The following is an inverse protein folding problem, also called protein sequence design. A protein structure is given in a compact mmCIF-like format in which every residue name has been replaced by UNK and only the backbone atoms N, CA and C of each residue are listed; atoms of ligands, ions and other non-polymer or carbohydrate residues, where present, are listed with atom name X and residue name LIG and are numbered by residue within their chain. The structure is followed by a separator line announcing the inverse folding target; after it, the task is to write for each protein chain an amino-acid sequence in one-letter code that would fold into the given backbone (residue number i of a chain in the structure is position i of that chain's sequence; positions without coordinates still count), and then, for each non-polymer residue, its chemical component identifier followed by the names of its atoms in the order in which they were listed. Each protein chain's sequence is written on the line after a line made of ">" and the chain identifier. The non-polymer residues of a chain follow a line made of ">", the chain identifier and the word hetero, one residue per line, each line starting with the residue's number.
data_IF_666868601799
#
_entry.id   IF_666868601799
#
_cell.length_a   1.000
_cell.length_b   1.000
_cell.length_c   1.000
_cell.angle_alpha   90.00
_cell.angle_beta   90.00
_cell.angle_gamma   90.00
#
_symmetry.space_group_name_H-M   'P 1'
#
loop_
_entity.id
_entity.type
_entity.pdbx_description
1 polymer ?
#
# COMPACT_ATOMS: atom_id res chain seq x y z
N UNK A 1 -44.80 -50.68 -16.95
CA UNK A 1 -44.05 -50.86 -15.76
C UNK A 1 -42.91 -49.84 -16.43
N UNK A 2 -43.20 -48.34 -15.84
CA UNK A 2 -41.92 -47.62 -15.81
C UNK A 2 -41.22 -47.24 -14.67
N UNK A 3 -40.15 -47.56 -14.52
CA UNK A 3 -39.09 -46.96 -14.01
C UNK A 3 -38.77 -45.33 -13.92
N UNK A 4 -39.00 -44.64 -13.40
CA UNK A 4 -38.95 -43.47 -12.97
C UNK A 4 -37.52 -43.17 -12.55
N UNK A 5 -36.98 -42.95 -12.99
CA UNK A 5 -35.24 -42.46 -12.64
C UNK A 5 -35.21 -41.20 -11.70
N UNK A 6 -35.28 -40.94 -10.72
CA UNK A 6 -34.70 -39.32 -9.50
C UNK A 6 -33.88 -38.92 -10.19
N UNK A 7 -33.69 -37.88 -11.12
CA UNK A 7 -32.26 -37.15 -11.24
C UNK A 7 -32.05 -36.70 -9.64
N UNK A 8 -30.89 -37.31 -9.48
CA UNK A 8 -30.05 -36.32 -8.38
C UNK A 8 -29.74 -35.49 -8.51
N UNK A 9 -30.24 -34.44 -8.12
CA UNK A 9 -29.72 -32.76 -8.52
C UNK A 9 -28.28 -32.82 -7.77
N UNK A 10 -27.14 -32.01 -8.23
CA UNK A 10 -25.64 -32.34 -7.72
C UNK A 10 -25.40 -31.49 -6.62
N UNK A 11 -25.07 -32.44 -5.54
CA UNK A 11 -25.10 -31.59 -4.41
C UNK A 11 -24.18 -30.37 -4.65
N UNK A 12 -24.55 -29.33 -3.97
CA UNK A 12 -23.53 -28.20 -4.19
C UNK A 12 -22.43 -28.26 -3.03
N UNK A 13 -21.54 -28.36 -4.04
CA UNK A 13 -20.44 -28.40 -3.25
C UNK A 13 -19.55 -26.95 -3.32
N UNK A 14 -19.88 -26.68 -1.45
CA UNK A 14 -19.87 -25.98 -0.77
C UNK A 14 -18.40 -25.63 -1.26
N UNK A 15 -17.65 -24.64 -2.05
CA UNK A 15 -16.35 -23.94 -1.85
C UNK A 15 -15.78 -23.66 -0.96
N UNK A 16 -14.82 -24.53 -0.50
CA UNK A 16 -14.30 -24.37 1.15
C UNK A 16 -13.99 -22.71 1.37
N UNK A 17 -13.96 -22.10 2.39
CA UNK A 17 -12.99 -21.13 2.49
C UNK A 17 -11.46 -21.16 2.08
N UNK A 18 -10.86 -20.15 1.86
CA UNK A 18 -9.39 -19.87 1.74
C UNK A 18 -8.48 -19.90 3.11
N UNK A 19 -7.68 -20.49 2.78
CA UNK A 19 -6.84 -20.58 3.94
C UNK A 19 -6.56 -18.74 4.82
N UNK A 20 -6.64 -18.20 5.37
CA UNK A 20 -6.42 -17.27 6.10
C UNK A 20 -4.88 -17.09 6.55
N UNK A 21 -4.27 -15.58 6.91
CA UNK A 21 -2.71 -15.42 7.57
C UNK A 21 -2.34 -16.24 8.39
N UNK A 22 -1.40 -16.94 8.40
CA UNK A 22 -0.58 -17.37 9.60
C UNK A 22 -0.95 -16.51 11.10
N UNK A 23 -1.18 -17.00 12.00
CA UNK A 23 -1.04 -16.09 13.48
C UNK A 23 0.21 -15.52 13.37
N UNK A 24 -0.10 -14.42 13.93
CA UNK A 24 1.29 -13.39 14.38
C UNK A 24 2.39 -14.32 15.60
N UNK A 25 3.72 -14.57 14.99
CA UNK A 25 4.57 -15.03 16.55
C UNK A 25 4.99 -14.11 16.70
N UNK A 26 4.97 -13.45 18.57
CA UNK A 26 6.39 -12.61 18.80
C UNK A 26 7.38 -12.78 18.55
N UNK A 27 7.73 -11.52 18.47
CA UNK A 27 9.13 -11.48 18.36
C UNK A 27 10.03 -10.36 19.58
N UNK A 28 10.81 -10.59 20.59
CA UNK A 28 11.05 -10.21 21.31
C UNK A 28 12.67 -9.03 21.01
N UNK A 29 12.19 -7.57 21.04
CA UNK A 29 12.93 -6.63 20.06
C UNK A 29 12.75 -6.86 18.67
N UNK A 30 11.46 -7.25 18.36
CA UNK A 30 11.26 -7.55 17.03
C UNK A 30 11.13 -5.60 16.34
N UNK A 31 10.89 -5.61 14.55
CA UNK A 31 10.38 -4.43 14.36
C UNK A 31 9.62 -5.13 12.83
N UNK A 32 8.06 -3.87 13.42
CA UNK A 32 7.05 -4.68 12.19
C UNK A 32 7.09 -3.55 11.11
N UNK A 33 6.26 -3.64 10.15
CA UNK A 33 5.91 -2.64 9.07
C UNK A 33 4.00 -3.10 8.86
N UNK A 34 4.15 -1.59 8.69
CA UNK A 34 2.52 -1.53 8.32
C UNK A 34 2.32 0.05 7.69
N UNK A 35 1.31 -0.28 6.90
CA UNK A 35 0.86 0.84 5.74
C UNK A 35 -0.78 1.24 6.29
N UNK A 36 -1.43 2.89 6.29
CA UNK A 36 -2.23 3.15 6.17
C UNK A 36 -3.27 3.86 5.39
N UNK A 37 -4.05 4.35 4.98
CA UNK A 37 -4.56 5.42 3.81
C UNK A 37 -5.98 5.86 4.71
N UNK A 38 -5.76 7.51 4.40
CA UNK A 38 -6.16 8.41 5.09
C UNK A 38 -6.40 9.76 4.29
N UNK A 39 -7.54 10.17 4.61
CA UNK A 39 -7.08 11.84 3.89
C UNK A 39 -6.85 12.71 4.38
N UNK A 40 -5.56 13.00 4.59
CA UNK A 40 -4.77 13.66 4.95
C UNK A 40 -4.47 15.46 4.70
N UNK A 41 -4.62 15.61 3.62
CA UNK A 41 -4.68 16.52 2.72
C UNK A 41 -6.56 16.46 1.92
N UNK A 42 -7.33 17.49 2.48
CA UNK A 42 -8.39 17.93 1.54
C UNK A 42 -9.11 16.97 1.38
N UNK A 43 -9.74 16.65 0.31
CA UNK A 43 -10.88 15.90 -0.24
C UNK A 43 -10.99 15.58 -1.67
N UNK A 44 -9.40 16.18 -2.49
CA UNK A 44 -8.99 15.87 -4.15
C UNK A 44 -7.98 14.78 -3.62
N UNK A 45 -7.44 14.18 -2.75
CA UNK A 45 -6.39 12.87 -2.84
C UNK A 45 -6.50 12.18 -1.53
N UNK A 46 -5.70 10.75 -1.77
CA UNK A 46 -5.72 10.34 -0.54
C UNK A 46 -4.23 10.02 -0.55
N UNK A 47 -3.79 9.63 0.89
CA UNK A 47 -2.34 9.67 1.43
C UNK A 47 -2.67 8.16 1.53
N UNK A 48 -1.17 7.47 1.20
CA UNK A 48 -0.71 6.15 1.89
C UNK A 48 0.72 6.92 2.90
N UNK A 49 0.51 5.90 3.81
CA UNK A 49 1.28 6.02 4.62
C UNK A 49 1.76 5.07 5.30
N UNK A 50 3.67 4.71 5.18
CA UNK A 50 3.90 3.39 5.83
C UNK A 50 4.83 3.60 6.99
N UNK A 51 5.02 2.96 8.02
CA UNK A 51 5.84 2.86 8.92
C UNK A 51 6.08 1.54 9.50
N UNK A 52 7.58 1.76 10.02
CA UNK A 52 8.45 0.08 10.37
C UNK A 52 8.37 0.90 11.98
N UNK A 53 7.94 0.35 13.06
CA UNK A 53 8.00 0.82 14.20
C UNK A 53 8.79 -0.89 15.58
N UNK A 54 9.19 -0.22 16.50
CA UNK A 54 9.58 -0.98 17.26
C UNK A 54 9.03 -0.76 18.88
N UNK A 55 8.40 -1.71 19.17
CA UNK A 55 7.23 -1.66 19.64
C UNK A 55 6.13 -0.37 19.48
N UNK A 56 6.13 0.58 20.46
CA UNK A 56 5.39 1.95 20.07
C UNK A 56 6.08 3.33 19.38
N UNK A 57 7.64 2.58 18.94
CA UNK A 57 8.64 3.60 18.69
C UNK A 57 8.14 3.83 17.18
N UNK A 58 8.76 4.83 16.43
CA UNK A 58 9.12 5.12 14.54
C UNK A 58 10.34 4.88 14.36
N UNK A 59 10.87 4.13 14.02
CA UNK A 59 11.56 3.74 13.10
C UNK A 59 12.11 4.35 11.15
N UNK A 60 11.11 4.12 11.09
CA UNK A 60 11.38 5.18 9.86
C UNK A 60 9.45 5.13 9.26
N UNK A 61 9.80 6.62 8.64
CA UNK A 61 7.72 6.50 7.70
C UNK A 61 7.99 7.29 6.59
N UNK A 62 7.16 6.64 5.84
CA UNK A 62 7.08 7.40 4.43
C UNK A 62 5.86 8.23 3.84
N UNK A 63 5.32 9.07 3.51
CA UNK A 63 4.37 9.96 3.39
C UNK A 63 4.12 9.75 1.64
N UNK A 64 2.83 9.70 0.87
CA UNK A 64 2.67 10.07 -0.42
C UNK A 64 1.06 10.22 -0.69
N UNK A 65 0.79 10.96 -1.38
CA UNK A 65 -0.45 11.07 -1.95
C UNK A 65 -0.46 11.13 -3.35
N UNK A 66 -2.18 10.55 -3.54
CA UNK A 66 -2.76 10.07 -4.84
C UNK A 66 -3.50 11.16 -5.24
N UNK A 67 -3.34 11.46 -6.38
CA UNK A 67 -4.43 12.77 -6.80
C UNK A 67 -4.94 12.44 -8.66
N UNK A 68 -6.19 12.43 -8.70
CA UNK A 68 -6.02 12.90 -10.36
C UNK A 68 -5.71 14.23 -10.55
N UNK A 69 -5.27 14.36 -11.78
CA UNK A 69 -5.21 15.35 -12.49
C UNK A 69 -5.73 15.29 -14.13
N UNK A 70 -5.53 16.36 -15.21
CA UNK A 70 -6.02 15.88 -16.39
C UNK A 70 -4.40 15.34 -17.28
N UNK A 71 -5.19 14.76 -18.16
CA UNK A 71 -3.87 13.88 -19.03
C UNK A 71 -3.07 15.27 -19.56
N UNK A 72 -3.89 16.17 -19.99
CA UNK A 72 -2.88 17.02 -20.68
C UNK A 72 -1.66 17.73 -19.47
N UNK A 73 -1.58 17.72 -17.97
CA UNK A 73 -0.96 18.00 -17.60
C UNK A 73 0.53 17.25 -17.68
N UNK A 74 0.94 16.48 -18.06
CA UNK A 74 2.31 16.11 -18.54
C UNK A 74 3.31 15.25 -17.44
N UNK A 75 1.94 14.50 -16.54
CA UNK A 75 2.83 14.09 -15.16
C UNK A 75 3.11 12.12 -15.57
N UNK A 76 3.53 12.15 -14.58
CA UNK A 76 4.24 10.83 -14.56
C UNK A 76 2.72 9.71 -14.28
N UNK A 77 1.76 9.18 -14.75
CA UNK A 77 0.60 8.48 -14.32
C UNK A 77 1.33 7.15 -13.10
N UNK A 78 0.32 6.66 -12.53
CA UNK A 78 0.59 5.47 -11.82
C UNK A 78 0.74 4.14 -12.81
N UNK A 79 1.36 2.75 -12.41
CA UNK A 79 1.49 2.16 -13.23
C UNK A 79 0.05 1.55 -13.90
N UNK A 80 -0.02 1.01 -15.22
CA UNK A 80 -1.37 0.62 -16.02
C UNK A 80 -1.78 1.23 -15.90
N UNK A 81 -1.87 2.91 -16.21
CA UNK A 81 -2.98 4.14 -16.75
C UNK A 81 -3.31 4.20 -18.00
N UNK A 82 -1.79 2.83 -18.96
CA UNK A 82 -2.04 2.89 -20.36
C UNK A 82 -2.98 1.57 -20.91
N UNK A 83 -3.34 1.05 -19.65
CA UNK A 83 -3.73 -0.60 -19.54
C UNK A 83 -5.10 -0.10 -19.49
N UNK A 84 -5.65 -1.60 -18.29
CA UNK A 84 -6.75 -2.01 -18.20
C UNK A 84 -7.69 -1.06 -17.07
N UNK A 85 -6.17 -0.75 -16.67
CA UNK A 85 -6.52 0.11 -14.76
C UNK A 85 -7.50 1.96 -15.30
N UNK A 86 -7.27 1.93 -16.69
CA UNK A 86 -7.23 3.18 -17.23
C UNK A 86 -8.59 3.25 -16.74
N UNK A 87 -9.33 2.16 -17.41
CA UNK A 87 -11.11 2.09 -18.03
C UNK A 87 -11.64 2.44 -16.11
N UNK A 88 -11.30 2.66 -15.41
CA UNK A 88 -11.78 3.09 -14.05
C UNK A 88 -11.88 4.94 -14.01
N UNK A 89 -10.91 5.15 -15.26
CA UNK A 89 -10.67 6.66 -15.16
C UNK A 89 -12.07 7.29 -15.76
N UNK A 90 -12.77 8.59 -15.10
CA UNK A 90 -13.04 9.63 -15.82
C UNK A 90 -12.29 10.18 -16.83
N UNK A 91 -13.60 10.58 -18.05
CA UNK A 91 -12.80 10.95 -19.30
C UNK A 91 -11.93 12.46 -19.23
N UNK A 92 -10.27 12.15 -19.63
CA UNK A 92 -9.63 13.68 -19.57
C UNK A 92 -8.72 13.34 -18.01
N UNK A 93 -9.04 12.75 -17.29
CA UNK A 93 -8.50 12.32 -15.68
C UNK A 93 -7.20 11.32 -15.80
N UNK A 94 -6.11 11.59 -14.85
CA UNK A 94 -5.15 10.12 -14.81
C UNK A 94 -4.64 10.28 -13.36
N UNK A 95 -4.36 9.29 -12.53
CA UNK A 95 -3.88 9.03 -11.70
C UNK A 95 -2.39 9.33 -11.61
N UNK A 96 -2.17 10.13 -10.16
CA UNK A 96 -0.48 10.41 -10.03
C UNK A 96 -0.14 10.59 -8.48
N UNK A 97 0.97 9.64 -8.44
CA UNK A 97 1.74 10.04 -7.20
C UNK A 97 2.10 11.46 -6.73
N UNK A 98 2.34 11.90 -5.84
CA UNK A 98 2.54 13.50 -5.66
C UNK A 98 4.03 13.37 -5.98
N UNK A 99 4.24 12.23 -4.67
CA UNK A 99 6.18 11.93 -4.75
C UNK A 99 6.31 11.63 -6.45
N UNK A 100 6.35 11.05 -7.26
CA UNK A 100 6.83 11.03 -8.15
C UNK A 100 6.35 11.75 -9.39
N UNK A 101 5.43 13.12 -9.08
CA UNK A 101 5.55 14.58 -9.88
C UNK A 101 5.94 15.28 -8.27
N UNK A 102 7.17 15.57 -7.62
CA UNK A 102 7.30 16.55 -6.92
C UNK A 102 7.56 17.70 -7.76
N UNK A 103 8.24 17.78 -8.59
CA UNK A 103 8.51 19.27 -9.22
C UNK A 103 7.36 19.44 -9.72
N UNK A 104 6.78 19.06 -10.45
CA UNK A 104 5.16 19.42 -11.16
C UNK A 104 4.26 19.96 -9.84
N UNK A 105 4.34 19.17 -8.64
CA UNK A 105 3.24 19.64 -7.69
C UNK A 105 3.83 20.86 -7.15
N UNK A 106 5.31 20.51 -7.04
CA UNK A 106 5.79 21.67 -5.99
C UNK A 106 5.93 23.49 -6.45
N UNK A 107 6.29 23.28 -8.18
CA UNK A 107 5.53 24.41 -8.60
C UNK A 107 4.46 24.40 -8.88
N UNK A 108 3.28 23.97 -8.87
CA UNK A 108 1.76 24.25 -8.57
C UNK A 108 1.93 25.10 -7.29
N UNK A 109 1.98 24.24 -6.03
CA UNK A 109 1.94 24.74 -4.66
C UNK A 109 3.10 26.61 -4.75
N UNK A 110 4.06 26.27 -5.50
CA UNK A 110 4.43 27.91 -5.35
C UNK A 110 3.84 28.89 -5.82
N UNK A 111 3.36 28.61 -7.20
CA UNK A 111 2.74 29.68 -8.16
C UNK A 111 1.37 29.71 -7.57
N UNK A 112 0.10 28.86 -7.08
CA UNK A 112 -0.85 28.96 -6.39
C UNK A 112 -1.00 29.27 -5.23
N UNK A 113 -0.07 28.91 -3.94
CA UNK A 113 -0.05 29.05 -2.69
C UNK A 113 0.82 29.70 -2.37
N UNK A 114 1.90 30.24 -3.16
CA UNK A 114 3.10 30.87 -2.41
C UNK A 114 3.88 30.10 -1.95
N UNK A 115 4.11 28.52 -1.41
CA UNK A 115 5.41 27.81 -1.34
C UNK A 115 6.34 28.29 -1.57
N UNK A 116 7.34 27.92 -0.37
CA UNK A 116 8.25 28.28 -0.34
C UNK A 116 9.31 26.99 0.06
N UNK A 117 9.06 25.73 -0.21
CA UNK A 117 9.17 24.35 0.75
C UNK A 117 8.64 23.55 -1.02
N UNK A 118 9.26 22.68 -0.94
CA UNK A 118 9.10 21.10 -1.75
C UNK A 118 7.94 20.63 -1.52
N UNK A 119 7.53 20.10 -2.23
CA UNK A 119 6.61 19.02 -1.58
C UNK A 119 7.32 17.69 -0.74
N UNK A 120 8.01 16.91 -1.66
CA UNK A 120 9.06 15.91 -1.20
C UNK A 120 9.98 16.45 0.22
N UNK A 121 10.17 17.58 -0.23
CA UNK A 121 10.66 18.24 1.41
C UNK A 121 9.97 18.36 2.63
N UNK A 122 9.22 18.90 2.26
CA UNK A 122 7.80 18.87 3.24
C UNK A 122 7.49 17.44 3.96
N UNK A 123 7.08 16.54 3.04
CA UNK A 123 7.19 15.25 3.24
C UNK A 123 8.18 14.69 4.05
N UNK A 124 9.07 15.10 3.68
CA UNK A 124 11.04 13.77 4.66
C UNK A 124 10.24 14.71 5.82
N UNK A 125 10.45 16.18 6.14
CA UNK A 125 10.62 16.83 7.12
C UNK A 125 9.47 16.06 7.96
N UNK A 126 8.40 16.03 7.72
CA UNK A 126 7.44 15.33 8.70
C UNK A 126 7.69 13.20 9.18
N UNK A 127 7.85 13.16 8.27
CA UNK A 127 8.87 11.95 8.22
C UNK A 127 10.15 11.69 9.51
N UNK A 128 10.96 12.45 9.05
CA UNK A 128 12.04 12.50 10.16
C UNK A 128 11.36 13.51 11.78
N UNK A 129 10.71 13.81 11.26
CA UNK A 129 9.84 14.12 12.80
C UNK A 129 9.20 13.36 13.72
N UNK A 130 8.67 12.42 13.07
CA UNK A 130 8.13 11.02 13.18
C UNK A 130 9.32 10.11 13.64
N UNK A 131 10.17 10.00 13.40
CA UNK A 131 11.42 9.20 13.98
C UNK A 131 12.00 9.29 15.05
N UNK A 132 12.04 8.34 15.83
CA UNK A 132 11.95 8.10 17.14
C UNK A 132 11.46 8.43 18.40
N UNK A 133 10.04 8.95 17.93
CA UNK A 133 8.86 9.23 19.02
C UNK A 133 7.83 7.96 19.03
N UNK A 134 7.42 8.22 20.41
CA UNK A 134 6.27 6.68 20.17
C UNK A 134 4.85 7.47 19.30
N UNK A 135 4.25 6.45 19.30
CA UNK A 135 2.91 6.66 18.43
C UNK A 135 1.51 6.97 19.42
N UNK A 136 2.02 7.46 20.63
CA UNK A 136 1.24 8.79 21.37
C UNK A 136 1.28 10.38 21.52
N UNK A 137 3.06 10.23 21.29
CA UNK A 137 3.94 11.44 21.48
C UNK A 137 3.58 12.08 19.77
N UNK A 138 3.07 11.60 18.70
CA UNK A 138 2.82 11.88 17.46
C UNK A 138 1.50 12.33 17.84
N UNK A 139 0.21 11.40 18.42
CA UNK A 139 -1.21 11.64 18.91
C UNK A 139 -1.29 12.94 19.16
N UNK A 140 -0.20 13.36 20.20
CA UNK A 140 -0.09 14.98 21.00
C UNK A 140 0.09 15.85 20.18
N UNK A 141 0.93 15.41 19.26
CA UNK A 141 0.82 17.24 17.88
C UNK A 141 -0.09 16.85 17.47
N UNK A 142 -0.25 15.59 16.66
CA UNK A 142 -1.55 15.68 15.94
C UNK A 142 -2.73 16.37 15.97
N UNK A 143 -3.06 15.93 17.21
CA UNK A 143 -4.13 16.87 17.95
C UNK A 143 -4.16 18.47 18.27
N UNK A 144 -3.08 18.91 18.08
CA UNK A 144 -3.22 20.79 17.47
C UNK A 144 -3.51 20.82 16.40
N UNK A 145 -4.11 19.93 15.74
CA UNK A 145 -4.60 20.34 14.40
C UNK A 145 -3.73 21.44 13.80
N UNK A 146 -4.19 22.50 13.04
CA UNK A 146 -3.82 23.09 12.45
C UNK A 146 -2.13 23.67 13.00
N UNK A 147 -1.88 24.32 14.03
CA UNK A 147 -1.03 24.03 14.81
C UNK A 147 0.00 23.07 14.85
N UNK A 148 0.18 22.13 14.21
CA UNK A 148 0.97 20.92 14.54
C UNK A 148 2.18 21.49 13.32
N UNK A 149 1.56 21.91 13.02
CA UNK A 149 3.38 22.05 11.27
C UNK A 149 4.20 23.36 12.61
N UNK A 150 4.26 23.77 13.14
CA UNK A 150 4.38 24.39 14.39
C UNK A 150 5.60 24.03 14.66
N UNK A 151 5.18 22.55 15.10
CA UNK A 151 6.53 21.71 15.59
C UNK A 151 7.07 20.77 15.03
N UNK A 152 6.87 21.15 13.46
CA UNK A 152 7.89 20.43 12.10
C UNK A 152 8.58 21.10 11.92
N UNK A 153 9.97 21.24 11.99
CA UNK A 153 11.10 22.04 11.36
C UNK A 153 10.88 21.37 9.95
N UNK A 154 10.89 22.42 8.95
CA UNK A 154 11.06 22.50 7.65
C UNK A 154 9.60 21.67 7.17
N UNK A 155 8.30 21.58 7.62
CA UNK A 155 7.17 21.69 7.21
C UNK A 155 7.07 22.42 6.89
N UNK A 156 5.76 23.11 6.22
CA UNK A 156 4.63 24.56 6.08
C UNK A 156 3.73 23.73 5.42
N UNK A 157 3.25 22.49 5.27
CA UNK A 157 1.72 21.97 5.17
C UNK A 157 0.81 22.37 6.25
N UNK A 158 0.03 23.26 5.95
CA UNK A 158 -0.93 23.31 7.38
C UNK A 158 -1.68 22.04 7.54
N UNK A 159 -1.52 20.88 6.45
CA UNK A 159 -2.06 19.63 6.61
C UNK A 159 -1.50 18.92 7.47
N UNK A 160 -0.18 19.04 8.23
CA UNK A 160 0.94 18.16 9.09
C UNK A 160 0.13 17.43 10.11
N UNK A 161 -0.76 17.83 10.54
CA UNK A 161 -1.32 17.03 11.56
C UNK A 161 -2.10 15.89 10.73
N UNK A 162 -2.62 15.78 9.99
CA UNK A 162 -3.48 14.65 9.18
C UNK A 162 -2.45 13.76 8.78
N UNK A 163 -1.13 14.37 7.88
CA UNK A 163 -0.51 13.51 8.02
C UNK A 163 0.63 12.22 8.91
N UNK A 164 0.88 13.36 10.13
CA UNK A 164 1.03 12.40 11.04
C UNK A 164 0.11 11.50 11.63
N UNK A 165 -1.00 11.63 11.70
CA UNK A 165 -2.11 11.06 11.92
C UNK A 165 -2.27 9.69 10.95
N UNK A 166 -1.91 9.99 9.67
CA UNK A 166 -1.37 8.89 8.66
C UNK A 166 -0.20 7.78 8.85
N UNK A 167 0.34 8.84 9.78
CA UNK A 167 1.56 8.01 10.03
C UNK A 167 1.48 7.13 11.43
N UNK A 168 0.47 7.58 12.28
CA UNK A 168 0.31 6.53 13.28
C UNK A 168 -0.89 6.05 12.91
N UNK A 169 -1.37 5.81 12.36
CA UNK A 169 -2.75 4.81 11.70
C UNK A 169 -1.66 4.07 10.87
N UNK A 170 -0.73 4.01 10.27
CA UNK A 170 0.33 2.75 9.65
C UNK A 170 1.34 2.68 10.54
N UNK A 171 1.93 2.98 11.97
CA UNK A 171 2.07 2.30 12.95
C UNK A 171 1.50 1.58 14.04
N UNK A 172 0.42 1.86 14.00
CA UNK A 172 -0.67 1.03 14.58
C UNK A 172 -1.10 -0.13 13.91
N UNK A 173 -1.13 -0.47 12.53
CA UNK A 173 -1.46 -1.14 11.62
C UNK A 173 -0.25 -2.39 11.81
N UNK A 174 1.18 -1.41 11.55
CA UNK A 174 2.57 -2.11 11.52
C UNK A 174 2.47 -3.10 13.00
N UNK A 175 1.84 -3.00 14.37
CA UNK A 175 1.76 -3.70 15.51
C UNK A 175 0.99 -4.95 15.20
N UNK A 176 0.16 -4.77 14.46
CA UNK A 176 -0.15 -6.26 14.02
C UNK A 176 -0.09 -7.44 12.65
N UNK A 177 1.40 -6.88 12.56
CA UNK A 177 1.74 -7.87 10.99
C UNK A 177 2.91 -8.49 12.45
N UNK A 178 3.33 -9.05 10.93
CA UNK A 178 4.57 -10.00 11.43
C UNK A 178 5.69 -9.40 12.16
N UNK A 179 6.13 -9.26 13.64
CA UNK A 179 7.82 -9.20 13.60
C UNK A 179 8.51 -10.00 12.78
N UNK A 180 10.21 -9.10 12.35
CA UNK A 180 11.25 -9.59 12.39
C UNK A 180 12.61 -9.43 13.63
N UNK A 181 13.05 -10.29 13.44
CA UNK A 181 14.23 -9.45 14.55
C UNK A 181 15.53 -8.96 13.83
N UNK A 182 15.77 -7.50 14.51
CA UNK A 182 17.01 -7.03 14.07
C UNK A 182 17.20 -5.98 15.05
N UNK A 183 18.86 -6.58 14.90
CA UNK A 183 19.74 -6.09 15.86
C UNK A 183 20.40 -4.64 15.53
N UNK A 184 20.32 -3.83 14.27
CA UNK A 184 20.83 -2.98 13.88
C UNK A 184 19.98 -1.31 14.39
N UNK A 185 20.95 -0.66 14.37
CA UNK A 185 20.46 0.76 14.62
C UNK A 185 18.86 1.27 13.76
N UNK A 186 18.07 2.30 14.04
CA UNK A 186 16.98 2.62 13.36
C UNK A 186 17.65 3.75 12.17
N UNK A 187 19.04 4.47 12.43
CA UNK A 187 19.83 5.05 11.79
C UNK A 187 20.44 4.20 10.23
N UNK A 188 20.53 2.51 10.22
CA UNK A 188 20.85 1.51 9.40
C UNK A 188 19.64 1.56 8.46
N UNK A 189 18.15 2.17 8.73
CA UNK A 189 17.42 1.52 8.38
C UNK A 189 17.05 2.56 7.09
N UNK A 190 16.38 2.30 6.22
CA UNK A 190 15.83 2.92 4.72
C UNK A 190 14.77 2.65 4.20
N UNK A 191 13.85 3.26 4.35
CA UNK A 191 12.57 2.90 4.05
C UNK A 191 11.77 4.13 2.45
N UNK A 192 11.35 2.65 1.75
CA UNK A 192 11.32 3.38 0.38
C UNK A 192 10.13 2.35 -0.12
N UNK A 193 9.17 3.24 -1.04
CA UNK A 193 7.72 3.06 -1.68
C UNK A 193 7.80 3.02 -3.15
N UNK A 194 7.95 1.96 -3.45
CA UNK A 194 7.25 1.81 -5.01
C UNK A 194 6.27 1.25 -5.51
N UNK A 195 5.60 1.76 -6.61
CA UNK A 195 5.13 1.65 -7.26
C UNK A 195 5.31 0.71 -8.46
N UNK A 196 4.37 -0.27 -8.89
CA UNK A 196 4.83 -1.57 -9.55
C UNK A 196 3.64 -1.95 -10.26
N UNK A 197 3.66 -2.90 -11.77
CA UNK A 197 2.50 -3.83 -12.33
C UNK A 197 2.70 -5.05 -12.04
N UNK A 198 3.08 -5.34 -10.78
CA UNK A 198 2.99 -6.82 -10.12
C UNK A 198 2.25 -7.79 -10.86
N UNK A 199 0.78 -7.48 -11.21
CA UNK A 199 -0.37 -8.62 -11.26
C UNK A 199 -1.48 -8.01 -12.14
N UNK A 200 -0.60 -8.41 -13.66
CA UNK A 200 -1.25 -7.96 -14.85
C UNK A 200 -1.62 -6.62 -14.88
N UNK A 201 -2.67 -5.85 -15.75
CA UNK A 201 -3.03 -4.69 -16.46
C UNK A 201 -4.23 -3.88 -16.01
N UNK A 202 -5.09 -4.57 -14.27
CA UNK A 202 -6.24 -4.08 -14.36
C UNK A 202 -5.47 -3.04 -12.56
N UNK A 203 -4.60 -3.60 -12.28
CA UNK A 203 -4.19 -2.72 -11.17
C UNK A 203 -2.80 -2.65 -10.65
N UNK A 204 -2.53 -1.36 -10.02
CA UNK A 204 -1.39 -1.14 -9.78
C UNK A 204 -0.88 -1.93 -8.46
N UNK A 205 0.68 -1.88 -7.91
CA UNK A 205 0.96 -2.43 -6.77
C UNK A 205 1.70 -1.64 -5.80
N UNK A 206 1.62 -1.38 -4.52
CA UNK A 206 2.42 -0.54 -3.60
C UNK A 206 3.18 -1.16 -3.09
N UNK A 207 4.63 -1.12 -3.37
CA UNK A 207 5.80 -2.03 -2.59
C UNK A 207 6.93 -1.38 -1.55
N UNK A 208 6.34 -1.60 -0.06
CA UNK A 208 7.24 -1.25 0.61
C UNK A 208 8.69 -1.79 1.06
N UNK A 209 9.25 -1.19 1.28
CA UNK A 209 10.47 -1.60 1.39
C UNK A 209 11.38 -1.36 2.62
N UNK A 210 11.47 -1.65 4.31
CA UNK A 210 13.12 -1.40 4.41
C UNK A 210 14.30 -2.57 4.93
N UNK A 211 15.45 -1.59 4.39
CA UNK A 211 16.49 -1.85 4.13
C UNK A 211 17.53 -1.73 5.18
N UNK A 212 18.30 -2.89 5.72
CA UNK A 212 19.87 -2.45 6.17
C UNK A 212 20.94 -3.10 5.33
N UNK A 213 21.76 -2.04 4.45
CA UNK A 213 23.01 -2.31 4.04
C UNK A 213 21.95 -3.37 2.73
N UNK A 214 22.48 -4.67 2.29
CA UNK A 214 22.06 -5.08 0.86
C UNK A 214 20.73 -6.26 1.72
N UNK A 215 20.41 -5.86 2.71
CA UNK A 215 19.46 -6.95 3.17
C UNK A 215 18.15 -6.23 3.03
N UNK A 216 16.94 -7.07 2.62
CA UNK A 216 15.65 -6.72 2.45
C UNK A 216 14.91 -7.26 4.26
N UNK A 217 15.44 -5.89 5.36
CA UNK A 217 14.44 -6.45 6.67
C UNK A 217 13.15 -6.41 6.50
N UNK A 218 12.23 -5.52 6.37
CA UNK A 218 11.25 -5.85 6.00
C UNK A 218 10.42 -5.43 4.77
N UNK A 219 9.29 -5.88 4.33
CA UNK A 219 8.46 -5.80 3.09
C UNK A 219 7.30 -5.57 3.66
N UNK A 220 6.44 -4.72 2.49
CA UNK A 220 4.74 -4.66 2.64
C UNK A 220 4.60 -4.75 1.26
N UNK A 221 3.12 -5.27 1.24
CA UNK A 221 2.69 -5.60 -0.17
C UNK A 221 1.23 -5.03 -0.05
N UNK A 222 0.48 -4.02 -1.13
CA UNK A 222 -0.97 -3.78 -1.38
C UNK A 222 -1.14 -3.56 -2.95
N UNK A 223 -2.25 -3.36 -3.40
CA UNK A 223 -2.51 -3.31 -4.95
C UNK A 223 -3.86 -2.47 -4.64
N UNK A 224 -3.81 -1.92 -5.50
CA UNK A 224 -5.13 -0.62 -6.07
C UNK A 224 -5.83 -1.08 -7.64
N UNK A 225 -7.04 -1.80 -7.07
CA UNK A 225 -7.64 -2.02 -7.90
C UNK A 225 -9.09 -1.68 -8.58
N UNK A 226 -9.49 -0.83 -9.72
CA UNK A 226 -11.12 -0.67 -9.96
C UNK A 226 -11.96 -1.45 -9.38
N UNK A 227 -13.30 -1.33 -8.69
CA UNK A 227 -14.34 -2.12 -8.72
C UNK A 227 -15.53 -1.70 -8.80
N UNK A 228 -16.95 -2.42 -9.13
CA UNK A 228 -18.28 -1.77 -9.67
C UNK A 228 -18.55 -1.09 -7.86
N UNK A 229 -19.23 0.37 -8.11
CA UNK A 229 -19.17 1.02 -6.86
C UNK A 229 -20.62 0.03 -6.18
N UNK A 230 -21.27 -1.06 -6.63
CA UNK A 230 -22.44 -1.77 -6.13
C UNK A 230 -21.89 -3.01 -5.46
N UNK A 231 -19.94 -3.05 -6.15
CA UNK A 231 -19.63 -4.18 -5.24
C UNK A 231 -19.79 -4.24 -3.72
N UNK A 232 -20.18 -3.31 -3.03
CA UNK A 232 -20.02 -3.52 -1.83
C UNK A 232 -18.70 -3.12 -1.02
N UNK A 233 -17.70 -2.59 -2.12
CA UNK A 233 -16.37 -2.44 -1.24
C UNK A 233 -16.08 -1.31 -0.32
N UNK A 234 -15.00 -1.21 0.40
CA UNK A 234 -14.28 -0.17 0.94
C UNK A 234 -13.58 0.44 -0.41
N UNK A 235 -14.17 2.06 -0.43
CA UNK A 235 -13.10 2.65 -1.43
C UNK A 235 -12.11 3.21 -0.74
N UNK A 236 -11.01 3.76 -0.96
CA UNK A 236 -9.66 4.37 -0.53
C UNK A 236 -10.43 5.92 0.01
N UNK A 237 -9.72 6.60 0.86
CA UNK A 237 -10.20 7.23 1.34
C UNK A 237 -10.49 8.84 0.27
N UNK A 238 -11.77 9.87 0.66
CA UNK A 238 -12.10 10.45 -0.36
C UNK A 238 -13.08 10.20 -0.98
N UNK A 239 -13.07 8.32 -1.72
CA UNK A 239 -13.62 7.84 -2.86
C UNK A 239 -14.93 8.72 -2.92
N UNK A 240 -15.63 9.14 -1.93
CA UNK A 240 -17.31 9.53 -1.87
C UNK A 240 -17.39 11.24 -1.89
N UNK A 241 -15.73 11.93 -2.50
CA UNK A 241 -15.33 13.29 -1.86
C UNK A 241 -14.91 14.01 -3.45
N UNK A 242 -14.00 14.94 -3.75
CA UNK A 242 -13.23 15.35 -5.19
C UNK A 242 -13.14 14.19 -5.36
N UNK A 243 -12.02 13.68 -5.07
CA UNK A 243 -10.95 12.70 -5.14
C UNK A 243 -12.59 11.40 -6.12
N UNK A 244 -13.25 10.98 -5.74
CA UNK A 244 -14.36 10.27 -6.47
C UNK A 244 -14.78 10.80 -7.85
N UNK A 245 -14.52 12.05 -7.93
CA UNK A 245 -14.67 12.75 -9.40
C UNK A 245 -13.78 12.67 -10.59
N UNK A 246 -12.98 11.70 -10.22
CA UNK A 246 -12.20 10.97 -10.81
C UNK A 246 -12.32 9.46 -11.58
N UNK A 247 -13.21 8.91 -10.70
CA UNK A 247 -13.62 7.63 -11.60
C UNK A 247 -14.67 7.79 -12.96
N UNK A 248 -14.12 6.93 -13.47
CA UNK A 248 -15.46 6.28 -14.29
C UNK A 248 -16.97 6.18 -14.02
N UNK A 249 -17.90 6.17 -14.47
CA UNK A 249 -19.47 5.80 -13.94
C UNK A 249 -19.40 4.34 -13.47
N UNK A 250 -19.87 4.47 -12.11
CA UNK A 250 -20.02 3.16 -11.47
C UNK A 250 -18.64 2.81 -11.06
N UNK A 251 -17.80 3.06 -11.04
CA UNK A 251 -16.44 2.67 -10.45
C UNK A 251 -16.11 3.14 -8.84
N UNK A 252 -15.42 2.71 -8.39
CA UNK A 252 -14.41 2.84 -6.97
C UNK A 252 -13.13 2.12 -7.00
N UNK A 253 -11.95 2.72 -6.69
CA UNK A 253 -10.65 2.56 -6.25
C UNK A 253 -10.61 1.76 -5.16
N UNK A 254 -10.21 0.64 -5.40
CA UNK A 254 -10.22 -0.08 -3.48
C UNK A 254 -8.90 -0.14 -3.24
N UNK A 255 -8.12 -0.14 -2.32
CA UNK A 255 -6.92 -1.74 -1.60
C UNK A 255 -7.42 -2.82 -1.30
N UNK A 256 -6.93 -3.61 -2.54
CA UNK A 256 -7.20 -5.06 -2.10
C UNK A 256 -7.18 -5.39 -0.35
N UNK A 257 -5.97 -5.19 0.08
CA UNK A 257 -5.62 -5.43 1.87
C UNK A 257 -7.08 -5.08 2.57
N UNK A 258 -7.45 -3.98 2.02
CA UNK A 258 -8.73 -3.12 2.73
C UNK A 258 -10.03 -4.06 2.71
N UNK A 259 -9.91 -4.56 1.43
CA UNK A 259 -11.10 -5.66 1.05
C UNK A 259 -10.59 -6.82 0.51
N UNK A 260 -9.73 -7.43 1.77
CA UNK A 260 -9.20 -9.01 1.81
C UNK A 260 -10.52 -9.95 1.51
N UNK A 261 -11.03 -9.73 2.38
CA UNK A 261 -12.41 -10.88 2.24
C UNK A 261 -12.95 -10.76 0.86
N UNK A 262 -13.51 -9.83 0.80
CA UNK A 262 -14.04 -9.36 -0.81
C UNK A 262 -13.26 -10.18 -2.04
N UNK A 263 -11.90 -9.61 -2.13
CA UNK A 263 -10.84 -10.60 -3.03
C UNK A 263 -10.54 -11.62 -2.94
N UNK A 264 -10.64 -12.37 -2.02
CA UNK A 264 -10.29 -13.57 -1.39
C UNK A 264 -11.35 -14.53 -1.87
N UNK A 265 -12.53 -14.46 -1.19
CA UNK A 265 -13.72 -14.78 -1.85
C UNK A 265 -13.82 -14.63 -3.53
N UNK A 266 -13.84 -13.72 -4.46
CA UNK A 266 -13.63 -13.95 -5.83
C UNK A 266 -12.57 -14.31 -6.07
N UNK A 267 -11.73 -14.75 -6.09
CA UNK A 267 -10.17 -15.49 -6.12
C UNK A 267 -10.81 -17.22 -5.91
N UNK A 268 -11.70 -17.63 -4.82
CA UNK A 268 -11.67 -18.60 -4.62
C UNK A 268 -13.01 -19.68 -5.97
N UNK A 269 -13.97 -18.33 -5.70
CA UNK A 269 -15.28 -18.36 -6.81
C UNK A 269 -14.75 -18.51 -8.04
N UNK A 270 -13.64 -17.98 -8.52
CA UNK A 270 -13.15 -17.48 -10.11
C UNK A 270 -12.11 -18.07 -10.61
N UNK A 271 -11.45 -18.33 -9.66
CA UNK A 271 -10.16 -19.21 -9.84
C UNK A 271 -9.59 -20.04 -9.21
N UNK A 272 -10.99 -20.95 -7.95
CA UNK A 272 -10.35 -21.97 -6.91
C UNK A 272 -9.21 -21.89 -6.50
N UNK A 273 -8.78 -20.49 -5.90
CA UNK A 273 -7.67 -19.98 -4.70
C UNK A 273 -8.29 -20.72 -3.78
N UNK A 274 -7.20 -21.61 -2.63
CA UNK A 274 -6.99 -22.04 -1.64
C UNK A 274 -6.48 -21.25 -0.41
N UNK A 275 -6.14 -19.93 -0.61
CA UNK A 275 -5.50 -19.09 -0.02
C UNK A 275 -5.75 -17.68 -0.01
N UNK A 276 -6.02 -17.04 0.67
CA UNK A 276 -6.54 -15.80 0.61
C UNK A 276 -5.67 -15.23 0.05
N UNK A 277 -5.83 -13.54 0.01
CA UNK A 277 -5.15 -12.67 -1.02
C UNK A 277 -3.93 -11.77 0.42
N UNK A 278 -4.43 -11.95 1.64
CA UNK A 278 -3.38 -11.37 2.58
C UNK A 278 -2.75 -12.46 2.80
N UNK A 279 -3.16 -13.32 3.10
CA UNK A 279 -2.12 -15.26 3.12
C UNK A 279 -1.08 -14.78 2.42
N UNK A 280 -1.56 -14.60 0.95
CA UNK A 280 -0.44 -14.73 -0.03
C UNK A 280 0.65 -13.68 0.27
N UNK A 281 -0.22 -12.24 0.40
CA UNK A 281 1.02 -11.28 0.37
C UNK A 281 2.06 -11.60 1.48
N UNK A 282 1.45 -11.73 2.98
CA UNK A 282 1.96 -11.93 3.41
C UNK A 282 3.19 -13.41 3.64
N UNK A 283 2.81 -14.75 3.20
CA UNK A 283 4.02 -15.18 2.60
C UNK A 283 5.27 -14.90 1.54
N UNK A 284 4.86 -14.24 0.51
CA UNK A 284 5.44 -13.32 -0.06
C UNK A 284 6.46 -12.32 0.95
N UNK A 285 5.90 -11.58 1.49
CA UNK A 285 6.34 -10.87 2.53
C UNK A 285 7.41 -11.53 3.35
N UNK A 286 7.24 -12.24 4.21
CA UNK A 286 7.93 -12.90 4.70
C UNK A 286 9.28 -13.73 4.58
N UNK A 287 8.82 -14.77 3.09
CA UNK A 287 9.93 -15.15 2.43
C UNK A 287 10.80 -14.21 2.02
N UNK A 288 10.73 -12.91 1.45
CA UNK A 288 11.87 -11.82 1.28
C UNK A 288 12.34 -11.07 2.29
N UNK A 289 11.90 -11.16 3.35
CA UNK A 289 12.17 -10.20 4.67
C UNK A 289 13.60 -11.36 5.23
N UNK A 290 14.54 -10.73 5.58
CA UNK A 290 16.02 -11.28 5.61
C UNK A 290 16.80 -11.69 4.42
N UNK A 291 16.27 -11.49 3.09
CA UNK A 291 17.44 -11.90 1.69
C UNK A 291 17.94 -11.23 1.57
N UNK A 292 18.88 -11.07 0.62
CA UNK A 292 20.00 -10.28 -0.02
C UNK A 292 18.86 -9.95 -1.10
N UNK A 293 19.15 -7.88 -1.50
CA UNK A 293 19.01 -7.62 -1.62
C UNK A 293 19.00 -8.30 -3.82
N UNK A 294 19.96 -9.16 -3.79
CA UNK A 294 20.61 -10.20 -5.28
C UNK A 294 19.86 -11.15 -4.95
N UNK A 295 19.99 -11.91 -4.01
CA UNK A 295 18.80 -13.42 -4.14
C UNK A 295 17.52 -12.88 -4.23
N UNK A 296 16.81 -11.78 -3.95
CA UNK A 296 15.25 -11.23 -4.31
C UNK A 296 15.40 -11.19 -5.77
N UNK A 297 16.24 -10.21 -6.00
CA UNK A 297 16.67 -9.69 -7.23
C UNK A 297 16.63 -11.00 -8.62
N UNK A 298 17.16 -12.07 -8.15
CA UNK A 298 17.04 -13.47 -8.87
C UNK A 298 15.71 -14.04 -8.52
N UNK A 299 15.40 -14.56 -7.33
CA UNK A 299 14.00 -14.47 -7.20
C UNK A 299 12.57 -14.07 -8.32
N UNK A 300 12.62 -12.81 -8.62
CA UNK A 300 11.70 -12.09 -9.28
C UNK A 300 12.50 -12.08 -10.92
N UNK A 301 13.10 -13.24 -10.96
CA UNK A 301 13.04 -13.40 -12.46
C UNK A 301 12.87 -14.85 -12.62
N UNK A 302 12.48 -15.88 -11.67
CA UNK A 302 12.14 -17.52 -12.14
C UNK A 302 10.70 -17.51 -12.09
N UNK A 303 10.42 -17.61 -12.96
CA UNK A 303 9.12 -17.85 -13.60
C UNK A 303 8.26 -18.85 -12.84
N UNK A 304 9.28 -19.56 -12.10
CA UNK A 304 8.36 -20.53 -10.92
C UNK A 304 8.60 -19.77 -9.37
N UNK A 305 8.64 -18.76 -9.03
CA UNK A 305 9.14 -18.37 -7.83
C UNK A 305 8.20 -18.04 -6.58
N UNK A 306 6.75 -18.33 -7.46
CA UNK A 306 5.50 -19.45 -6.28
C UNK A 306 6.05 -20.73 -5.95
N UNK A 307 7.11 -21.19 -6.75
CA UNK A 307 6.87 -22.83 -6.31
C UNK A 307 8.28 -22.61 -4.86
N UNK A 308 9.25 -21.80 -4.74
CA UNK A 308 9.82 -21.24 -3.99
C UNK A 308 9.14 -20.54 -2.56
N UNK A 309 8.10 -20.19 -2.55
CA UNK A 309 7.42 -19.34 -1.58
C UNK A 309 6.31 -20.16 -0.96
N UNK A 310 6.94 -20.43 -0.05
CA UNK A 310 5.64 -21.57 1.03
C UNK A 310 4.44 -20.80 1.48
N UNK A 311 3.24 -21.02 1.20
CA UNK A 311 2.44 -20.50 1.72
C UNK A 311 1.64 -19.35 0.32
N UNK A 312 2.38 -19.26 -0.63
CA UNK A 312 1.91 -18.54 -1.77
C UNK A 312 1.64 -19.45 -2.51
N UNK A 313 0.35 -18.91 -3.63
CA UNK A 313 -0.48 -19.28 -4.64
C UNK A 313 -0.46 -18.42 -5.84
N UNK A 314 -0.38 -17.06 -5.77
CA UNK A 314 -0.14 -16.21 -7.19
C UNK A 314 0.59 -16.56 -7.81
N UNK A 315 -0.20 -16.91 -9.23
CA UNK A 315 1.00 -16.98 -9.98
C UNK A 315 2.19 -16.18 -10.52
N UNK A 316 1.62 -14.92 -10.33
CA UNK A 316 2.61 -13.78 -10.53
C UNK A 316 3.41 -13.17 -9.16
N UNK A 317 3.85 -13.92 -8.05
CA UNK A 317 4.63 -14.22 -7.34
C UNK A 317 6.19 -13.32 -7.62
N UNK A 318 6.70 -13.64 -8.94
CA UNK A 318 8.21 -13.03 -9.27
C UNK A 318 7.45 -11.52 -9.84
N UNK A 319 6.90 -11.12 -9.82
CA UNK A 319 6.23 -9.55 -10.11
C UNK A 319 6.07 -9.04 -8.75
N UNK A 320 5.59 -9.81 -7.87
CA UNK A 320 5.62 -8.85 -6.34
C UNK A 320 7.05 -8.75 -5.75
N UNK A 321 7.98 -10.31 -5.98
CA UNK A 321 8.95 -9.65 -5.76
C UNK A 321 9.89 -8.55 -6.66
N UNK A 322 9.81 -8.54 -7.75
CA UNK A 322 10.08 -7.74 -8.52
C UNK A 322 9.87 -5.88 -8.07
N UNK A 323 8.86 -5.69 -7.40
CA UNK A 323 8.50 -4.41 -7.13
C UNK A 323 8.93 -3.88 -6.05
N UNK A 324 9.06 -5.89 -4.79
CA UNK A 324 9.95 -5.37 -3.73
C UNK A 324 11.46 -4.84 -3.47
N UNK A 325 11.84 -5.39 -5.04
CA UNK A 325 13.32 -5.59 -5.06
C UNK A 325 13.72 -3.83 -5.61
N UNK A 326 12.65 -3.68 -6.57
CA UNK A 326 12.58 -2.02 -6.92
C UNK A 326 12.81 -1.29 -5.46
N UNK A 327 11.94 -1.64 -4.71
CA UNK A 327 11.89 -0.47 -3.49
C UNK A 327 13.01 -0.74 -3.00
N UNK A 328 13.45 -1.67 -2.82
CA UNK A 328 15.03 -2.02 -2.03
C UNK A 328 16.31 -1.45 -3.03
N UNK A 329 16.16 -1.14 -3.86
CA UNK A 329 17.36 -0.39 -4.88
C UNK A 329 17.42 0.95 -4.56
#
# INVERSE_FOLDING_TARGET
>A
LGVELAEEAPADSAVAAPAEPAAIVPVEGGIQIGQAYAAAHGTKCFTEAVAVVKDDVILAAYLDDFQFTSTDAGVTAVPNSDSDFAAGYAEGKVLMSKRANADYYSKMMAEKGGSTVALDANFDAIQNFAVGKTISELEDVAAKGAEAVDAVSGATLVDTAGYLSAIVDAAKNAQTTQAVEFNGSSEDLKLNVVYGAAHGTKCFTSGAVATAGDTIVLSYIDEFQFAGSDAGVVGVPNSDSDFGAGYAEGKVLMSKRVNADYYSKMMAEKAGSTVSLDANYDAIQNHVNGMSIADAEALSKDEKAVDAVSGATLVDTAGYVGVLVDAAK
#
